data_IF_356796352501
#
_entry.id   IF_356796352501
#
_cell.length_a   1.000
_cell.length_b   1.000
_cell.length_c   1.000
_cell.angle_alpha   90.00
_cell.angle_beta   90.00
_cell.angle_gamma   90.00
#
_symmetry.space_group_name_H-M   'P 1'
#
loop_
_entity.id
_entity.type
_entity.pdbx_description
1 polymer ?
#
# COMPACT_ATOMS: atom_id res chain seq x y z
N UNK A 1 -1.85 1.36 14.37
CA UNK A 1 -1.26 0.88 13.55
C UNK A 1 0.51 1.32 13.08
N UNK A 2 1.49 0.62 12.98
CA UNK A 2 2.68 0.96 12.50
C UNK A 2 2.72 0.56 11.08
N UNK A 3 3.24 1.08 10.14
CA UNK A 3 3.72 0.90 8.47
C UNK A 3 5.51 1.07 8.35
N UNK A 4 5.79 0.10 7.92
CA UNK A 4 7.26 0.50 7.27
C UNK A 4 7.04 0.40 6.26
N UNK A 5 8.04 1.83 5.56
CA UNK A 5 8.25 1.39 4.05
C UNK A 5 9.61 1.11 3.81
N UNK A 6 9.91 0.01 3.01
CA UNK A 6 11.08 -0.56 2.51
C UNK A 6 11.76 -0.46 0.99
N UNK A 7 12.96 0.35 0.86
CA UNK A 7 13.92 0.46 1.43
C UNK A 7 14.46 1.66 2.10
N UNK A 8 13.20 2.18 2.46
CA UNK A 8 13.62 3.82 2.94
C UNK A 8 13.73 3.86 4.49
N UNK A 9 13.19 2.35 5.34
CA UNK A 9 13.22 2.32 6.45
C UNK A 9 12.36 3.78 7.17
N UNK A 10 11.36 4.18 6.56
CA UNK A 10 10.56 5.14 6.81
C UNK A 10 9.11 3.99 7.63
N UNK A 11 9.17 4.68 9.05
CA UNK A 11 8.20 4.18 9.76
C UNK A 11 7.01 5.51 10.15
N UNK A 12 5.66 5.06 9.93
CA UNK A 12 4.81 5.69 9.78
C UNK A 12 3.55 5.05 10.81
N UNK A 13 2.80 6.36 11.70
CA UNK A 13 1.86 5.90 12.22
C UNK A 13 0.67 6.16 11.66
N UNK A 14 -0.23 4.82 11.61
CA UNK A 14 -1.46 4.71 10.41
C UNK A 14 -2.88 4.43 11.25
N UNK A 15 -3.81 5.33 10.50
CA UNK A 15 -5.28 4.20 11.43
C UNK A 15 -5.71 2.80 10.77
N UNK A 16 -6.30 2.17 11.50
CA UNK A 16 -6.91 1.05 10.66
C UNK A 16 -8.12 1.19 9.97
N UNK A 17 -8.03 0.85 8.49
CA UNK A 17 -8.48 0.88 7.73
C UNK A 17 -8.27 2.16 6.48
N UNK A 18 -7.33 2.85 6.70
CA UNK A 18 -6.60 3.65 5.66
C UNK A 18 -6.21 3.37 4.67
N UNK A 19 -6.68 3.66 3.66
CA UNK A 19 -5.89 3.14 2.34
C UNK A 19 -4.42 3.41 2.22
N UNK A 20 -3.92 3.00 1.97
CA UNK A 20 -2.10 2.80 1.72
C UNK A 20 -1.41 3.85 0.94
N UNK A 21 -2.30 4.11 -0.44
CA UNK A 21 -2.11 4.97 -1.51
C UNK A 21 -1.82 6.36 -1.08
N UNK A 22 -3.10 6.47 -0.43
CA UNK A 22 -2.93 7.89 0.13
C UNK A 22 -2.14 8.33 1.55
N UNK A 23 -2.26 7.10 2.15
CA UNK A 23 -0.90 7.74 3.00
C UNK A 23 0.20 7.97 2.66
N UNK A 24 0.78 6.88 1.74
CA UNK A 24 2.20 7.03 1.00
C UNK A 24 2.55 8.58 0.34
N UNK A 25 0.95 9.03 -0.27
CA UNK A 25 0.56 10.92 -0.94
C UNK A 25 1.19 11.61 0.23
N UNK A 26 0.45 10.79 1.26
CA UNK A 26 0.64 12.50 2.15
C UNK A 26 1.45 12.08 3.11
N UNK A 27 2.39 11.72 3.18
CA UNK A 27 3.90 11.64 3.44
C UNK A 27 5.27 11.77 2.75
N UNK A 28 4.75 12.06 1.43
CA UNK A 28 5.51 12.59 0.30
C UNK A 28 6.34 11.19 0.21
N UNK A 29 6.04 10.18 -0.02
CA UNK A 29 6.80 8.74 0.00
C UNK A 29 6.69 8.52 -1.73
N UNK A 30 7.82 9.14 -2.47
CA UNK A 30 7.81 7.95 -4.04
C UNK A 30 7.00 6.83 -3.86
N UNK A 31 5.74 6.74 -4.64
CA UNK A 31 5.20 5.78 -5.15
C UNK A 31 4.74 6.35 -6.67
N UNK A 32 4.47 5.22 -7.71
CA UNK A 32 3.92 5.26 -8.95
C UNK A 32 2.68 4.89 -8.96
N UNK A 33 1.87 5.71 -9.17
CA UNK A 33 0.31 5.87 -9.24
C UNK A 33 -0.25 6.68 -10.49
N UNK A 34 -1.88 6.67 -10.99
CA UNK A 34 -2.23 6.49 -11.90
C UNK A 34 -3.89 6.83 -11.85
N UNK A 35 -4.43 5.79 -11.47
CA UNK A 35 -5.83 5.62 -11.48
C UNK A 35 -6.28 5.98 -10.02
N UNK A 36 -5.71 5.47 -9.30
CA UNK A 36 -6.92 6.05 -7.64
C UNK A 36 -8.11 4.64 -7.62
N UNK A 37 -8.26 4.26 -8.86
CA UNK A 37 -8.90 3.14 -8.41
C UNK A 37 -9.29 1.89 -8.46
N UNK A 38 -7.77 1.38 -8.17
CA UNK A 38 -7.43 -0.04 -7.93
C UNK A 38 -7.31 -0.53 -9.53
N UNK A 39 -7.40 -0.09 -10.66
CA UNK A 39 -7.40 -0.75 -12.30
C UNK A 39 -5.99 -0.63 -12.81
N UNK A 40 -5.62 -0.17 -12.47
CA UNK A 40 -4.62 0.41 -13.57
C UNK A 40 -2.70 -0.12 -12.78
N UNK A 41 -3.08 -1.07 -11.49
CA UNK A 41 -1.72 -1.67 -10.69
C UNK A 41 -0.79 -0.77 -10.38
N UNK A 42 -0.72 0.49 -11.06
CA UNK A 42 0.69 0.78 -10.81
C UNK A 42 1.17 1.26 -9.39
N UNK A 43 -0.06 1.47 -8.27
CA UNK A 43 0.64 1.47 -7.31
C UNK A 43 0.81 0.46 -6.18
N UNK A 44 0.82 -1.07 -7.35
CA UNK A 44 0.98 -2.64 -6.51
C UNK A 44 2.51 -2.34 -5.84
N UNK A 45 2.45 -2.83 -4.95
CA UNK A 45 3.51 -2.95 -2.96
C UNK A 45 3.47 -4.34 -3.12
N UNK A 46 4.98 -4.89 -2.53
CA UNK A 46 4.72 -6.27 -2.11
C UNK A 46 4.64 -6.39 -0.74
N UNK A 47 3.93 -6.70 0.28
CA UNK A 47 3.99 -6.88 1.36
C UNK A 47 5.33 -7.78 2.22
N UNK A 48 5.94 -7.49 2.71
CA UNK A 48 7.28 -7.92 3.40
C UNK A 48 7.14 -8.79 4.20
N UNK A 49 6.32 -8.15 5.19
CA UNK A 49 6.25 -8.50 7.07
C UNK A 49 4.67 -8.29 6.90
N UNK A 50 3.46 -8.71 7.89
CA UNK A 50 2.25 -8.54 8.22
C UNK A 50 1.11 -8.96 7.26
N UNK A 51 0.40 -8.55 7.39
CA UNK A 51 -0.62 -8.68 6.49
C UNK A 51 -1.68 -6.96 6.31
N UNK A 52 -2.26 -7.43 5.08
CA UNK A 52 -2.98 -5.94 4.76
C UNK A 52 -4.04 -6.79 4.00
N UNK A 53 -5.55 -5.91 4.51
CA UNK A 53 -7.20 -5.94 3.67
C UNK A 53 -6.54 -5.86 2.18
N UNK A 54 -6.50 -7.10 1.52
CA UNK A 54 -6.62 -6.52 -0.04
C UNK A 54 -8.07 -7.23 -0.82
N UNK A 55 -8.37 -5.93 -1.19
CA UNK A 55 -9.70 -5.98 -2.38
C UNK A 55 -9.25 -6.34 -3.91
N UNK A 56 -7.93 -6.30 -4.10
CA UNK A 56 -7.27 -6.04 -5.63
C UNK A 56 -8.31 -7.77 -6.45
N UNK A 57 -7.98 -7.57 -7.40
CA UNK A 57 -8.47 -8.73 -8.57
C UNK A 57 -7.39 -9.90 -8.54
N UNK A 58 -6.52 -9.53 -7.61
CA UNK A 58 -5.53 -10.76 -6.91
C UNK A 58 -5.99 -11.46 -5.81
N UNK A 59 -6.77 -10.56 -5.05
CA UNK A 59 -7.86 -11.30 -3.85
C UNK A 59 -8.33 -12.97 -3.96
N UNK A 60 -8.81 -12.91 -5.68
CA UNK A 60 -9.13 -14.61 -5.99
C UNK A 60 -8.53 -15.46 -6.84
N UNK A 61 -6.97 -15.13 -6.36
CA UNK A 61 -6.35 -16.04 -7.20
C UNK A 61 -5.45 -16.84 -6.29
N UNK A 62 -5.43 -18.09 -5.72
CA UNK A 62 -5.22 -19.47 -5.16
C UNK A 62 -3.44 -19.43 -5.70
N UNK A 63 -2.41 -19.76 -4.69
CA UNK A 63 -1.54 -19.32 -5.22
C UNK A 63 -0.99 -20.41 -6.79
#
# INVERSE_FOLDING_TARGET
MELVVEPLNKRLQVESGSNLLDVLRAHDLPISYSCMSGRCGTCRCRVVEGQVLDSGPESGRPQ
#
